data_IF_297459672590
#
_entry.id   IF_297459672590
#
_cell.length_a   1.000
_cell.length_b   1.000
_cell.length_c   1.000
_cell.angle_alpha   90.00
_cell.angle_beta   90.00
_cell.angle_gamma   90.00
#
_symmetry.space_group_name_H-M   'P 1'
#
loop_
_entity.id
_entity.type
_entity.pdbx_description
1 polymer ?
#
# COMPACT_ATOMS: atom_id res chain seq x y z
N UNK A 1 -4.66 9.55 1.80
CA UNK A 1 -4.06 8.52 2.34
C UNK A 1 -4.17 6.95 2.38
N UNK A 2 -3.79 6.03 1.20
CA UNK A 2 -4.05 4.72 1.41
C UNK A 2 -4.04 3.80 2.60
N UNK A 3 -4.81 2.87 2.85
CA UNK A 3 -4.37 1.86 3.81
C UNK A 3 -4.69 0.54 3.16
N UNK A 4 -3.31 -0.16 3.44
CA UNK A 4 -3.93 -1.52 2.98
C UNK A 4 -3.92 -2.89 4.01
N UNK A 5 -4.82 -3.74 4.29
CA UNK A 5 -5.26 -4.33 4.98
C UNK A 5 -3.25 -4.92 5.50
N UNK A 6 -3.12 -5.58 6.79
CA UNK A 6 -1.81 -6.19 7.16
C UNK A 6 -2.31 -7.07 8.46
N UNK A 7 -1.58 -7.61 8.70
CA UNK A 7 -1.88 -8.62 9.41
C UNK A 7 -1.30 -8.01 10.63
N UNK A 8 -1.81 -8.58 12.40
CA UNK A 8 -1.09 -7.42 13.37
C UNK A 8 0.27 -8.08 12.97
N UNK A 9 0.87 -9.71 13.08
CA UNK A 9 2.34 -10.18 12.95
C UNK A 9 3.15 -9.67 11.83
N UNK A 10 2.04 -8.74 10.55
CA UNK A 10 3.16 -8.50 9.30
C UNK A 10 3.74 -7.33 9.82
N UNK A 11 4.63 -6.84 9.29
CA UNK A 11 5.14 -5.40 9.04
C UNK A 11 5.66 -5.33 7.74
N UNK A 12 5.42 -4.18 6.94
CA UNK A 12 5.71 -3.49 5.98
C UNK A 12 6.97 -3.19 5.63
N UNK A 13 8.09 -3.61 4.80
CA UNK A 13 9.51 -3.54 4.73
C UNK A 13 9.63 -2.46 3.55
N UNK A 14 8.35 -2.75 2.52
CA UNK A 14 8.54 -1.96 1.30
C UNK A 14 7.43 -1.54 0.29
N UNK A 15 7.52 -0.79 -0.31
CA UNK A 15 6.41 -1.04 -1.25
C UNK A 15 6.17 -0.86 -3.11
N UNK A 16 5.91 -1.45 -3.65
CA UNK A 16 5.95 -0.97 -5.17
C UNK A 16 4.70 -0.79 -6.05
N UNK A 17 4.77 -0.12 -7.14
CA UNK A 17 3.85 0.11 -7.64
C UNK A 17 4.05 -0.22 -8.78
N UNK A 18 3.22 -0.93 -9.93
CA UNK A 18 3.36 -1.91 -10.52
C UNK A 18 1.55 -1.91 -11.52
N UNK A 19 2.59 -1.65 -12.87
CA UNK A 19 1.36 -1.54 -13.86
C UNK A 19 1.24 -2.57 -14.72
N UNK A 20 0.49 -2.68 -15.44
CA UNK A 20 -0.06 -3.97 -16.41
C UNK A 20 0.85 -3.15 -17.83
N UNK A 21 1.84 -3.69 -18.41
CA UNK A 21 2.28 -3.46 -19.93
C UNK A 21 2.09 -4.49 -20.76
N UNK A 22 2.65 -4.63 -22.10
CA UNK A 22 2.58 -5.36 -23.19
C UNK A 22 3.63 -6.82 -22.85
N UNK A 23 4.92 -6.58 -21.71
CA UNK A 23 5.05 -7.55 -21.52
C UNK A 23 4.69 -8.21 -20.18
N UNK A 24 3.48 -7.70 -19.67
CA UNK A 24 3.22 -8.61 -18.22
C UNK A 24 3.32 -7.38 -17.41
N UNK A 25 3.40 -7.40 -15.88
CA UNK A 25 3.31 -6.55 -14.97
C UNK A 25 4.76 -5.76 -14.68
N UNK A 26 4.99 -4.66 -14.63
CA UNK A 26 6.19 -3.98 -14.27
C UNK A 26 6.10 -2.80 -13.40
N UNK A 27 7.15 -3.02 -12.48
CA UNK A 27 7.13 -1.71 -11.28
C UNK A 27 7.66 -0.60 -11.77
N UNK A 28 7.05 0.88 -11.54
CA UNK A 28 7.20 1.39 -12.16
C UNK A 28 7.66 2.80 -11.26
N UNK A 29 7.98 2.46 -9.64
CA UNK A 29 8.48 2.93 -8.50
C UNK A 29 8.21 1.93 -7.40
N UNK A 30 9.46 2.09 -6.75
CA UNK A 30 9.89 0.91 -5.93
C UNK A 30 10.59 1.81 -4.42
N UNK A 31 9.89 1.41 -3.38
CA UNK A 31 10.84 1.94 -2.31
C UNK A 31 11.08 1.09 -0.58
N UNK A 32 11.61 1.32 -0.14
CA UNK A 32 12.08 0.32 1.17
C UNK A 32 12.25 0.98 2.32
N UNK A 33 11.75 0.30 3.68
CA UNK A 33 12.80 0.82 4.89
C UNK A 33 11.65 1.61 5.32
N UNK A 34 10.41 1.39 6.00
CA UNK A 34 9.43 2.44 6.26
C UNK A 34 10.15 3.35 7.58
N UNK A 35 10.01 5.04 7.41
CA UNK A 35 10.44 5.43 8.61
C UNK A 35 9.35 6.22 9.52
N UNK A 36 7.77 5.44 9.35
CA UNK A 36 7.17 5.75 9.94
C UNK A 36 6.59 4.34 10.80
N UNK A 37 6.20 4.21 11.84
CA UNK A 37 5.20 3.29 12.20
C UNK A 37 3.95 3.05 11.23
N UNK A 38 3.30 3.89 11.48
CA UNK A 38 2.13 4.01 10.54
C UNK A 38 2.41 3.32 9.08
N UNK A 39 3.79 3.59 8.29
CA UNK A 39 3.84 2.65 7.31
C UNK A 39 4.31 1.64 7.28
N UNK A 40 4.83 1.22 8.30
CA UNK A 40 5.16 -0.06 8.80
C UNK A 40 3.50 -1.05 9.11
N UNK A 41 2.81 -0.02 9.70
CA UNK A 41 1.49 -0.75 9.98
C UNK A 41 1.08 -0.64 8.36
N UNK A 42 1.22 -0.21 7.45
CA UNK A 42 0.63 -0.01 5.67
C UNK A 42 -0.24 1.13 5.68
N UNK A 43 0.31 2.22 6.37
CA UNK A 43 -0.87 3.48 6.21
C UNK A 43 0.29 4.29 5.58
N UNK A 44 -0.03 4.82 4.35
CA UNK A 44 1.39 5.73 3.87
C UNK A 44 0.70 6.74 2.23
N UNK A 45 1.08 7.45 2.09
CA UNK A 45 1.02 7.95 0.97
C UNK A 45 1.41 7.91 -0.40
N UNK A 46 0.90 7.37 -1.66
CA UNK A 46 1.15 6.66 -2.56
C UNK A 46 2.24 7.39 -3.01
N UNK A 47 3.48 6.58 -3.31
CA UNK A 47 4.43 7.24 -4.75
C UNK A 47 4.94 8.43 -3.58
N UNK A 48 4.98 8.70 -2.31
CA UNK A 48 5.96 9.47 -0.90
C UNK A 48 7.47 9.07 -0.72
N UNK A 49 8.30 9.57 -1.26
CA UNK A 49 9.54 8.99 -0.99
C UNK A 49 9.52 9.32 0.35
N UNK A 50 9.22 10.63 0.96
CA UNK A 50 8.74 10.51 2.55
C UNK A 50 8.63 10.03 3.22
N UNK A 51 7.91 8.63 3.32
CA UNK A 51 7.81 7.76 4.09
C UNK A 51 8.46 6.24 4.06
N UNK A 52 9.72 6.32 3.37
CA UNK A 52 11.03 5.19 3.33
C UNK A 52 12.16 5.70 3.36
N UNK A 53 13.15 5.15 3.60
CA UNK A 53 14.54 5.05 3.92
C UNK A 53 15.25 5.62 2.56
N UNK A 54 14.84 4.76 1.77
CA UNK A 54 15.43 4.56 0.73
C UNK A 54 14.65 4.40 -0.51
N UNK A 55 14.84 4.58 -2.34
CA UNK A 55 13.66 4.69 -3.18
C UNK A 55 14.75 4.06 -3.63
N UNK A 56 14.28 2.91 -4.19
CA UNK A 56 14.92 1.57 -5.08
C UNK A 56 14.87 1.74 -6.77
N UNK A 57 13.94 2.53 -7.06
CA UNK A 57 13.22 3.19 -8.26
C UNK A 57 12.31 4.19 -8.42
N UNK A 58 13.16 5.33 -8.83
CA UNK A 58 11.57 6.71 -8.82
C UNK A 58 10.95 6.65 -9.91
N UNK A 59 9.69 7.45 -9.68
CA UNK A 59 8.59 7.29 -10.88
C UNK A 59 9.19 8.06 -12.05
N UNK A 60 9.19 7.29 -13.23
CA UNK A 60 9.37 8.42 -14.54
C UNK A 60 8.00 9.11 -14.65
N UNK A 61 7.78 9.71 -14.07
CA UNK A 61 6.86 10.98 -14.71
C UNK A 61 5.58 10.73 -13.77
N UNK A 62 4.51 11.08 -14.24
CA UNK A 62 2.80 10.97 -13.54
C UNK A 62 2.48 9.96 -13.44
N UNK A 63 2.60 10.03 -11.93
CA UNK A 63 1.20 8.05 -11.57
C UNK A 63 -0.07 7.81 -12.79
N UNK A 64 0.22 6.84 -12.74
CA UNK A 64 -0.97 6.48 -13.68
C UNK A 64 -2.46 6.33 -12.87
N UNK A 65 -3.20 6.76 -13.59
CA UNK A 65 -4.56 6.63 -13.34
C UNK A 65 -5.34 5.44 -12.22
N UNK A 66 -4.59 4.28 -13.45
CA UNK A 66 -5.18 2.82 -12.17
C UNK A 66 -3.47 1.78 -12.24
N UNK A 67 -3.02 1.34 -11.18
CA UNK A 67 -1.96 0.50 -10.77
C UNK A 67 -1.73 -0.36 -9.88
N UNK A 68 -1.31 -1.30 -9.90
CA UNK A 68 -1.37 -2.26 -8.52
C UNK A 68 -0.12 -1.42 -7.38
N UNK A 69 -0.82 -1.46 -6.56
CA UNK A 69 0.20 -0.78 -5.34
C UNK A 69 0.67 -2.76 -4.31
N UNK A 70 1.88 -2.82 -4.85
CA UNK A 70 2.73 -4.12 -4.19
C UNK A 70 3.09 -3.31 -2.55
N UNK A 71 2.88 -4.66 -1.76
CA UNK A 71 3.20 -4.10 -0.50
C UNK A 71 4.30 -5.74 0.38
N UNK A 72 5.55 -4.97 0.17
CA UNK A 72 6.69 -6.16 0.88
C UNK A 72 6.25 -5.90 2.21
N UNK A 73 6.16 -7.10 2.68
CA UNK A 73 5.95 -7.52 4.13
C UNK A 73 6.82 -8.54 4.70
N UNK A 74 7.43 -8.55 5.70
CA UNK A 74 7.77 -9.76 7.20
C UNK A 74 6.32 -10.24 7.43
N UNK A 75 6.26 -11.73 7.31
CA UNK A 75 5.23 -12.60 7.93
C UNK A 75 6.38 -13.77 8.70
N UNK A 76 5.67 -13.94 9.36
CA UNK A 76 6.42 -15.23 10.03
C UNK A 76 8.53 -14.92 9.81
N UNK A 77 8.61 -14.58 9.78
CA UNK A 77 10.34 -14.24 9.32
C UNK A 77 10.43 -14.21 7.81
N UNK A 78 9.63 -14.59 7.34
CA UNK A 78 9.93 -14.67 5.48
C UNK A 78 9.22 -13.27 4.97
N UNK A 79 10.08 -13.02 4.07
CA UNK A 79 9.80 -11.88 3.39
C UNK A 79 8.61 -12.23 2.03
N UNK A 80 7.09 -11.75 2.16
CA UNK A 80 6.06 -11.92 0.79
C UNK A 80 5.76 -10.92 0.43
N UNK A 81 4.10 -10.87 -0.54
CA UNK A 81 4.27 -9.71 -1.11
C UNK A 81 2.39 -9.77 -1.15
N UNK A 82 1.93 -8.33 -0.88
CA UNK A 82 0.03 -8.61 -0.93
C UNK A 82 0.12 -7.35 -1.94
N UNK A 83 -0.63 -6.87 -2.99
CA UNK A 83 -1.17 -6.49 -4.19
C UNK A 83 -2.59 -5.94 -3.81
N UNK A 84 -2.39 -4.76 -4.61
CA UNK A 84 -3.67 -4.00 -4.05
C UNK A 84 -3.94 -3.42 -5.16
N UNK A 85 -4.80 -3.42 -6.02
CA UNK A 85 -5.17 -2.31 -7.14
C UNK A 85 -5.92 -1.04 -6.42
N UNK A 86 -5.56 0.25 -7.36
CA UNK A 86 -5.31 1.53 -7.07
C UNK A 86 -5.97 2.30 -8.01
N UNK A 87 -6.96 2.44 -7.99
CA UNK A 87 -7.59 3.91 -8.43
C UNK A 87 -7.37 5.67 -7.85
N UNK A 88 -6.54 5.90 -8.76
CA UNK A 88 -6.42 7.33 -8.44
C UNK A 88 -7.23 8.47 -7.90
N UNK A 89 -7.83 8.49 -9.23
CA UNK A 89 -8.93 9.32 -9.42
C UNK A 89 -9.70 9.25 -8.08
N UNK A 90 -10.29 7.70 -8.26
CA UNK A 90 -11.29 7.68 -6.47
C UNK A 90 -10.81 8.30 -5.53
N UNK A 91 -9.16 7.58 -5.41
CA UNK A 91 -8.45 8.15 -3.95
C UNK A 91 -8.36 9.49 -3.70
N UNK A 92 -8.27 10.16 -4.78
CA UNK A 92 -7.75 11.52 -4.69
C UNK A 92 -9.35 12.33 -4.59
N UNK A 93 -10.33 11.77 -5.03
CA UNK A 93 -11.86 12.30 -4.83
C UNK A 93 -12.32 11.85 -3.70
N UNK A 94 -11.94 10.84 -2.70
CA UNK A 94 -12.32 10.64 -1.47
C UNK A 94 -12.37 11.68 -0.51
N UNK A 95 -13.38 12.26 0.10
CA UNK A 95 -13.04 13.19 1.17
C UNK A 95 -12.72 12.25 2.04
N UNK A 96 -11.89 11.83 2.85
CA UNK A 96 -11.42 11.41 4.03
C UNK A 96 -11.54 11.90 5.51
N UNK A 97 -12.56 11.52 6.44
CA UNK A 97 -12.99 12.21 7.85
C UNK A 97 -11.44 11.25 8.67
N UNK A 98 -11.22 11.97 9.73
CA UNK A 98 -10.03 11.91 10.39
C UNK A 98 -10.11 10.26 10.87
N UNK A 99 -9.01 8.96 10.71
CA UNK A 99 -9.03 7.98 10.37
C UNK A 99 -9.56 7.18 9.41
N UNK A 100 -10.10 7.73 8.68
CA UNK A 100 -10.67 7.15 7.40
C UNK A 100 -9.66 6.77 6.38
N UNK A 101 -9.37 5.62 5.04
CA UNK A 101 -8.09 5.75 4.24
C UNK A 101 -8.93 4.98 3.03
N UNK A 102 -8.44 5.09 1.59
CA UNK A 102 -8.77 4.67 0.97
C UNK A 102 -8.32 3.22 0.65
N UNK A 103 -9.11 1.70 0.48
CA UNK A 103 -8.66 1.09 0.28
C UNK A 103 -8.20 0.51 -1.37
N UNK A 104 -7.61 -0.46 -1.25
CA UNK A 104 -7.66 -0.46 -2.43
C UNK A 104 -8.52 -1.45 -3.65
N UNK A 105 -9.52 -1.09 -2.87
CA UNK A 105 -10.67 -1.06 -3.92
C UNK A 105 -11.21 0.12 -4.58
N UNK A 106 -11.07 1.11 -3.79
CA UNK A 106 -11.71 2.19 -3.87
C UNK A 106 -12.87 2.90 -2.96
N UNK A 107 -13.04 1.79 -1.85
CA UNK A 107 -13.71 2.56 -0.64
C UNK A 107 -12.87 2.87 0.45
N UNK A 108 -13.74 3.96 1.02
CA UNK A 108 -13.33 4.29 1.99
C UNK A 108 -13.77 3.73 3.43
N UNK A 109 -12.81 3.39 4.61
CA UNK A 109 -13.22 2.72 5.47
C UNK A 109 -11.99 3.15 6.63
N UNK A 110 -12.38 2.79 7.95
CA UNK A 110 -11.65 2.96 8.89
C UNK A 110 -10.48 1.83 9.09
N UNK A 111 -9.27 1.99 9.84
CA UNK A 111 -8.50 0.95 9.93
C UNK A 111 -8.22 -0.59 10.56
N UNK A 112 -9.67 -0.65 11.47
CA UNK A 112 -10.58 -1.63 11.80
C UNK A 112 -11.05 -2.25 10.57
N UNK A 113 -12.15 -1.52 10.32
CA UNK A 113 -12.64 -2.41 9.35
C UNK A 113 -11.74 -2.92 7.46
N UNK A 114 -10.51 -1.70 7.40
CA UNK A 114 -9.58 -2.57 6.51
C UNK A 114 -8.64 -3.45 7.01
N UNK A 115 -8.62 -3.84 8.49
CA UNK A 115 -7.69 -4.98 8.95
C UNK A 115 -9.00 -6.29 8.77
N UNK A 116 -10.05 -6.08 9.77
CA UNK A 116 -11.30 -7.53 9.47
C UNK A 116 -10.88 -7.75 7.89
N UNK A 117 -11.20 -6.92 6.97
CA UNK A 117 -11.05 -7.75 5.22
C UNK A 117 -10.04 -9.14 5.70
N UNK A 118 -9.08 -9.47 6.63
CA UNK A 118 -7.84 -10.58 6.49
C UNK A 118 -8.29 -11.28 7.23
N UNK A 119 -8.14 -12.58 7.39
CA UNK A 119 -8.75 -13.92 8.05
C UNK A 119 -7.63 -14.00 9.61
N UNK A 120 -6.42 -13.69 9.39
CA UNK A 120 -5.21 -13.20 10.14
C UNK A 120 -5.91 -12.73 11.12
N UNK A 121 -6.69 -11.57 11.00
CA UNK A 121 -7.05 -10.52 12.22
C UNK A 121 -8.32 -10.58 12.75
N UNK A 122 -9.32 -11.80 12.25
CA UNK A 122 -10.15 -11.96 12.98
C UNK A 122 -9.89 -12.99 14.05
N UNK A 123 -9.74 -12.32 15.46
CA UNK A 123 -9.30 -13.24 16.67
C UNK A 123 -11.03 -13.90 16.90
N UNK A 124 -10.49 -15.26 16.63
CA UNK A 124 -11.60 -16.23 17.48
C UNK A 124 -12.48 -15.68 18.71
#
# INVERSE_FOLDING_TARGET
MVAMPVCRDETIIGSEIVVRGEGGFEAIWSAREPRSTEAREGVFQVNSPRDFATVTKELSGSLPKTFYLELVHIRDGEETTRSGYVDLDKARSAELADGEFVTHKGDVMTRAEINAQLSCNKRE
#
